data_IF_968994873613
#
_entry.id   IF_968994873613
#
_cell.length_a   1.000
_cell.length_b   1.000
_cell.length_c   1.000
_cell.angle_alpha   90.00
_cell.angle_beta   90.00
_cell.angle_gamma   90.00
#
_symmetry.space_group_name_H-M   'P 1'
#
loop_
_entity.id
_entity.type
_entity.pdbx_description
1 polymer ?
#
# COMPACT_ATOMS: atom_id res chain seq x y z
N UNK A 1 -18.08 -10.87 -5.99
CA UNK A 1 -18.56 -9.68 -5.66
C UNK A 1 -18.64 -8.64 -6.54
N UNK A 2 -19.99 -7.45 -5.91
CA UNK A 2 -20.45 -6.73 -6.75
C UNK A 2 -19.40 -5.94 -7.40
N UNK A 3 -19.39 -5.71 -8.68
CA UNK A 3 -18.59 -4.33 -9.31
C UNK A 3 -18.84 -3.32 -9.03
N UNK A 4 -20.17 -3.14 -8.61
CA UNK A 4 -20.69 -1.68 -8.47
C UNK A 4 -19.98 -1.33 -7.06
N UNK A 5 -19.67 -2.30 -6.46
CA UNK A 5 -19.49 -1.71 -4.56
C UNK A 5 -17.81 -1.03 -5.21
N UNK A 6 -17.30 -1.03 -6.32
CA UNK A 6 -15.77 -0.89 -6.28
C UNK A 6 -15.56 0.23 -6.72
N UNK A 7 -14.75 1.17 -6.19
CA UNK A 7 -14.04 2.18 -6.35
C UNK A 7 -12.51 2.19 -6.50
N UNK A 8 -12.16 2.14 -7.97
CA UNK A 8 -10.49 2.44 -8.19
C UNK A 8 -10.06 3.68 -8.52
N UNK A 9 -9.34 4.51 -7.91
CA UNK A 9 -8.96 5.85 -8.16
C UNK A 9 -7.40 5.77 -8.55
N UNK A 10 -6.96 6.51 -9.59
CA UNK A 10 -5.59 6.14 -9.84
C UNK A 10 -5.10 8.35 -9.87
N UNK A 11 -4.24 8.89 -8.99
CA UNK A 11 -3.55 9.57 -8.49
C UNK A 11 -2.54 9.56 -9.47
N UNK A 12 -2.57 10.51 -10.73
CA UNK A 12 -1.44 10.84 -11.34
C UNK A 12 -0.49 12.13 -11.21
N UNK A 13 -0.47 12.94 -10.13
CA UNK A 13 -0.48 14.28 -10.18
C UNK A 13 0.93 13.93 -8.74
N UNK A 14 1.12 13.02 -8.65
CA UNK A 14 2.38 12.12 -7.81
C UNK A 14 3.14 11.16 -7.64
N UNK A 15 4.56 11.22 -7.26
CA UNK A 15 5.08 9.83 -7.99
C UNK A 15 5.89 9.58 -6.74
N UNK A 16 5.74 8.05 -6.61
CA UNK A 16 6.54 7.15 -5.91
C UNK A 16 8.45 7.06 -6.29
N UNK A 17 8.37 7.70 -7.42
CA UNK A 17 10.28 8.12 -7.70
C UNK A 17 10.68 8.05 -7.19
N UNK A 18 12.21 7.53 -6.85
CA UNK A 18 13.36 7.76 -5.73
C UNK A 18 14.09 9.15 -5.97
N UNK A 19 14.14 9.51 -7.50
CA UNK A 19 14.71 11.17 -7.47
C UNK A 19 13.89 12.05 -7.61
N UNK A 20 12.56 11.84 -7.29
CA UNK A 20 11.60 12.57 -6.95
C UNK A 20 10.75 12.63 -5.42
N UNK A 21 11.68 11.76 -4.88
CA UNK A 21 11.41 11.60 -3.05
C UNK A 21 11.65 13.00 -2.30
N UNK A 22 11.31 13.55 -1.71
CA UNK A 22 11.12 15.07 -0.94
C UNK A 22 10.00 15.10 0.05
N UNK A 23 10.42 15.92 1.34
CA UNK A 23 9.23 16.59 1.85
C UNK A 23 7.85 16.95 0.99
N UNK A 24 8.01 17.71 0.20
CA UNK A 24 7.13 18.27 -0.68
C UNK A 24 5.93 16.82 -1.25
N UNK A 25 6.93 16.07 -2.10
CA UNK A 25 6.42 14.87 -2.51
C UNK A 25 5.66 13.80 -1.54
N UNK A 26 6.19 13.60 -0.52
CA UNK A 26 5.93 13.35 0.46
C UNK A 26 4.90 13.87 1.45
N UNK A 27 4.34 14.99 1.74
CA UNK A 27 2.93 15.89 1.74
C UNK A 27 2.18 15.69 0.88
N UNK A 28 2.34 15.92 -0.29
CA UNK A 28 1.24 15.69 -1.58
C UNK A 28 0.16 14.28 -1.36
N UNK A 29 1.90 13.54 -1.36
CA UNK A 29 0.85 11.85 -1.09
C UNK A 29 0.32 11.76 0.24
N UNK A 30 0.85 12.47 0.97
CA UNK A 30 -0.26 12.45 2.43
C UNK A 30 -1.65 13.17 2.17
N UNK A 31 -1.54 14.44 1.54
CA UNK A 31 -3.11 14.91 1.38
C UNK A 31 -4.22 13.86 0.25
N UNK A 32 -3.25 13.56 -0.46
CA UNK A 32 -3.85 12.38 -1.66
C UNK A 32 -4.26 10.80 -0.42
N UNK A 33 -3.64 10.89 0.38
CA UNK A 33 -4.09 10.13 1.53
C UNK A 33 -5.46 10.49 2.19
N UNK A 34 -5.37 11.28 2.65
CA UNK A 34 -6.53 12.30 3.44
C UNK A 34 -8.00 12.36 2.82
N UNK A 35 -7.60 12.99 1.26
CA UNK A 35 -8.42 13.40 0.34
C UNK A 35 -9.37 11.95 0.30
N UNK A 36 -8.79 10.23 0.31
CA UNK A 36 -9.49 9.01 -0.07
C UNK A 36 -9.98 8.81 1.16
N UNK A 37 -9.13 9.23 2.42
CA UNK A 37 -10.06 8.72 3.69
C UNK A 37 -11.55 9.33 4.31
N UNK A 38 -11.21 10.84 3.92
CA UNK A 38 -12.38 11.78 3.96
C UNK A 38 -13.68 11.35 3.99
N UNK A 39 -13.35 10.97 2.50
CA UNK A 39 -14.67 10.52 2.08
C UNK A 39 -15.25 8.81 2.42
N UNK A 40 -14.72 8.18 3.45
CA UNK A 40 -15.54 7.41 4.32
C UNK A 40 -15.05 6.87 5.08
N UNK A 41 -15.46 7.07 6.74
CA UNK A 41 -14.40 6.72 7.91
C UNK A 41 -14.76 4.72 7.68
N UNK A 42 -13.77 4.40 8.31
CA UNK A 42 -12.78 3.06 8.45
C UNK A 42 -11.82 2.81 8.06
N UNK A 43 -11.56 1.28 8.63
CA UNK A 43 -9.96 0.87 8.34
C UNK A 43 -9.19 1.20 6.37
N UNK A 44 -8.11 1.55 6.89
CA UNK A 44 -7.14 1.60 5.23
C UNK A 44 -5.77 0.94 5.44
N UNK A 45 -5.25 0.56 4.65
CA UNK A 45 -3.65 0.31 4.36
C UNK A 45 -3.36 0.51 3.58
N UNK A 46 -2.32 1.36 3.53
CA UNK A 46 -1.44 2.38 2.92
C UNK A 46 -0.26 1.85 2.82
N UNK A 47 0.20 1.35 1.56
CA UNK A 47 1.77 0.36 0.92
C UNK A 47 2.49 1.34 0.22
N UNK A 48 3.83 1.57 0.40
CA UNK A 48 4.85 1.99 -0.12
C UNK A 48 6.07 0.96 -0.20
N UNK A 49 6.70 1.76 -1.18
CA UNK A 49 7.73 0.52 -1.39
C UNK A 49 8.82 0.18 -0.50
N UNK A 50 9.29 0.88 -0.13
CA UNK A 50 9.84 0.62 1.27
C UNK A 50 10.06 1.48 2.84
N UNK A 51 10.27 1.07 3.84
CA UNK A 51 10.33 1.41 5.59
C UNK A 51 10.69 2.63 5.34
N UNK A 52 11.57 3.35 4.84
CA UNK A 52 12.58 5.08 4.54
C UNK A 52 11.46 5.49 4.18
N UNK A 53 10.76 5.21 2.99
CA UNK A 53 9.75 6.04 2.36
C UNK A 53 8.47 6.26 3.35
N UNK A 54 7.86 4.92 3.48
CA UNK A 54 6.39 4.60 4.03
C UNK A 54 6.97 5.41 5.64
N UNK A 55 8.37 5.78 6.08
CA UNK A 55 8.08 6.55 7.71
C UNK A 55 8.27 8.11 6.90
N UNK A 56 8.68 8.74 5.79
CA UNK A 56 8.66 10.03 5.33
C UNK A 56 7.30 10.32 5.28
N UNK A 57 6.14 9.44 4.10
CA UNK A 57 5.11 10.26 3.63
C UNK A 57 3.80 9.73 5.48
N UNK A 58 4.33 8.52 6.13
CA UNK A 58 2.93 8.31 7.55
C UNK A 58 3.18 9.29 8.67
N UNK A 59 5.02 10.42 8.75
CA UNK A 59 5.92 11.26 9.34
C UNK A 59 4.87 12.41 8.86
N UNK A 60 4.64 13.04 7.12
CA UNK A 60 4.51 13.79 6.96
C UNK A 60 2.27 13.56 6.84
N UNK A 61 1.47 12.75 6.96
CA UNK A 61 0.30 12.62 6.90
C UNK A 61 -0.05 12.86 8.42
N UNK A 62 0.80 12.71 9.35
CA UNK A 62 0.21 12.86 10.73
C UNK A 62 0.71 13.92 11.65
N UNK A 63 1.38 14.61 11.00
CA UNK A 63 1.62 16.29 11.17
C UNK A 63 0.48 17.47 10.25
N UNK A 64 0.74 17.50 9.26
CA UNK A 64 -0.18 17.86 8.71
C UNK A 64 -1.70 17.57 7.70
N UNK A 65 -1.86 15.91 7.96
CA UNK A 65 -2.90 15.93 7.44
C UNK A 65 -4.19 14.81 8.11
N UNK A 66 -3.81 14.38 9.56
CA UNK A 66 -4.41 14.07 10.52
C UNK A 66 -5.47 14.88 11.53
N UNK A 67 -6.21 14.25 11.77
CA UNK A 67 -6.72 14.74 12.57
C UNK A 67 -7.53 13.40 13.61
N UNK A 68 -6.30 14.08 14.25
CA UNK A 68 -5.93 12.45 15.62
C UNK A 68 -7.21 12.42 16.68
N UNK A 69 -8.47 13.10 16.42
CA UNK A 69 -9.55 12.99 17.07
C UNK A 69 -10.43 12.03 16.06
N UNK A 70 -10.10 11.58 15.53
CA UNK A 70 -11.22 10.55 14.25
C UNK A 70 -10.05 9.94 13.51
N UNK A 71 -8.64 10.03 13.49
CA UNK A 71 -7.58 9.29 12.80
C UNK A 71 -6.88 8.67 13.60
N UNK A 72 -6.96 7.58 13.79
CA UNK A 72 -5.68 6.75 14.58
C UNK A 72 -4.32 6.34 13.22
N UNK A 73 -3.39 5.99 13.65
CA UNK A 73 -2.17 5.36 12.59
C UNK A 73 -1.05 4.33 13.52
N UNK A 74 -1.22 2.96 12.92
CA UNK A 74 -0.35 2.75 12.76
C UNK A 74 1.06 2.01 11.83
N UNK A 75 1.86 1.71 12.35
CA UNK A 75 3.14 1.18 11.58
C UNK A 75 3.36 0.46 11.49
N UNK A 76 3.98 -0.64 10.11
CA UNK A 76 4.88 -1.68 9.90
C UNK A 76 6.27 -1.35 10.48
N UNK A 77 6.98 -1.99 11.90
CA UNK A 77 8.24 -1.81 11.69
C UNK A 77 9.01 -2.57 11.23
N UNK A 78 9.88 -2.74 11.36
CA UNK A 78 11.37 -3.81 10.56
C UNK A 78 11.00 -4.90 11.65
N UNK A 79 11.46 -6.07 11.41
CA UNK A 79 11.40 -7.55 12.07
C UNK A 79 10.61 -7.94 12.80
N UNK A 80 9.32 -7.15 12.51
CA UNK A 80 7.67 -7.68 13.47
C UNK A 80 8.10 -9.50 13.64
N UNK A 81 7.85 -9.33 15.09
CA UNK A 81 7.39 -11.01 15.59
C UNK A 81 6.04 -11.10 15.42
N UNK A 82 5.78 -12.42 15.76
CA UNK A 82 4.39 -13.14 15.40
C UNK A 82 3.37 -12.32 16.50
N UNK A 83 3.68 -11.92 17.30
CA UNK A 83 3.17 -11.15 18.20
C UNK A 83 2.57 -9.97 17.99
N UNK A 84 3.79 -9.16 17.65
CA UNK A 84 3.99 -7.82 17.10
C UNK A 84 2.53 -7.82 15.50
N UNK A 85 2.64 -8.88 14.72
CA UNK A 85 1.98 -9.08 13.86
C UNK A 85 0.66 -9.04 13.71
N UNK A 86 0.61 -10.14 15.26
CA UNK A 86 -0.96 -10.42 15.80
C UNK A 86 -1.62 -8.67 16.15
N UNK A 87 -0.86 -8.07 17.13
CA UNK A 87 -1.63 -6.91 17.65
C UNK A 87 -2.02 -5.87 16.36
N UNK A 88 -0.47 -6.24 15.51
CA UNK A 88 -0.90 -5.23 14.64
C UNK A 88 -3.05 -5.31 13.68
N UNK A 89 -2.58 -6.75 13.03
CA UNK A 89 -3.91 -7.21 12.72
C UNK A 89 -5.21 -6.76 13.69
N UNK A 90 -5.15 -7.21 15.04
CA UNK A 90 -6.33 -6.96 15.75
C UNK A 90 -6.75 -5.71 15.31
N UNK A 91 -5.88 -4.53 15.21
CA UNK A 91 -6.44 -3.17 15.59
C UNK A 91 -7.22 -2.81 14.15
N UNK A 92 -7.43 -3.93 13.18
CA UNK A 92 -8.22 -3.71 12.17
C UNK A 92 -9.76 -4.62 12.51
N UNK A 93 -9.58 -5.34 13.53
CA UNK A 93 -11.03 -6.37 14.02
C UNK A 93 -12.06 -5.74 14.48
N UNK A 94 -11.94 -4.49 14.66
CA UNK A 94 -12.53 -3.46 15.28
C UNK A 94 -12.59 -2.39 14.24
N UNK A 95 -14.00 -1.56 13.60
CA UNK A 95 -14.60 -0.53 12.52
C UNK A 95 -15.08 0.15 13.30
N UNK A 96 -15.30 1.53 12.76
CA UNK A 96 -16.24 2.28 13.81
C UNK A 96 -16.47 3.25 12.32
N UNK A 97 -17.83 3.66 12.23
CA UNK A 97 -18.61 4.90 11.54
C UNK A 97 -18.15 6.32 11.73
N UNK A 98 -17.26 6.52 12.71
CA UNK A 98 -16.80 7.65 13.32
C UNK A 98 -15.29 8.10 13.51
N UNK A 99 -14.39 6.68 13.14
CA UNK A 99 -13.02 6.45 13.52
C UNK A 99 -12.59 5.87 12.26
N UNK A 100 -11.57 6.69 11.97
CA UNK A 100 -10.81 5.71 10.91
C UNK A 100 -9.23 4.83 11.64
N UNK A 101 -9.32 4.27 10.91
CA UNK A 101 -7.22 3.46 11.15
C UNK A 101 -6.79 3.33 9.53
N UNK A 102 -5.53 3.72 9.76
CA UNK A 102 -4.77 4.03 8.84
C UNK A 102 -3.49 3.25 9.17
N UNK A 103 -3.07 2.11 8.56
CA UNK A 103 -2.20 1.13 8.81
C UNK A 103 -0.92 1.36 7.89
N UNK A 104 0.12 1.51 8.08
CA UNK A 104 1.28 1.92 6.82
C UNK A 104 1.95 0.79 6.44
N UNK A 105 2.52 0.24 5.67
CA UNK A 105 2.66 -1.22 5.34
C UNK A 105 4.07 -1.04 4.22
N UNK A 106 4.73 -1.78 3.89
CA UNK A 106 5.59 -1.80 3.02
C UNK A 106 5.23 -2.92 1.85
N UNK A 107 5.18 -2.34 0.71
CA UNK A 107 4.74 -3.44 -0.37
C UNK A 107 5.34 -4.60 -0.97
N UNK A 108 4.82 -5.40 -0.60
CA UNK A 108 5.42 -7.17 -1.02
C UNK A 108 6.10 -7.20 0.38
N UNK A 109 5.93 -6.74 1.77
CA UNK A 109 6.16 -7.28 3.11
C UNK A 109 4.94 -8.25 3.78
N UNK A 110 5.29 -8.53 4.56
CA UNK A 110 4.40 -9.44 5.57
C UNK A 110 2.81 -9.07 5.40
N UNK A 111 2.63 -7.84 5.23
CA UNK A 111 1.19 -7.17 5.47
C UNK A 111 0.69 -7.13 3.60
N UNK A 112 1.25 -7.38 2.87
CA UNK A 112 1.00 -7.64 1.29
C UNK A 112 0.23 -9.07 1.09
N UNK A 113 0.82 -9.96 1.73
CA UNK A 113 0.71 -11.42 1.88
C UNK A 113 0.29 -12.11 2.90
N UNK A 114 -1.01 -13.16 3.09
CA UNK A 114 -1.02 -14.18 4.00
C UNK A 114 -1.85 -13.22 5.36
N UNK A 115 -2.49 -12.29 4.96
CA UNK A 115 -3.23 -11.00 6.06
C UNK A 115 -4.92 -11.93 5.26
N UNK A 116 -5.66 -12.13 6.75
CA UNK A 116 -7.00 -12.45 6.43
C UNK A 116 -8.10 -11.54 6.86
N UNK A 117 -8.14 -9.99 6.71
CA UNK A 117 -8.62 -9.06 7.07
C UNK A 117 -10.25 -9.66 6.53
N UNK A 118 -11.82 -9.99 7.28
CA UNK A 118 -12.71 -10.47 6.47
C UNK A 118 -13.41 -8.74 6.48
N UNK A 119 -14.82 -8.87 5.58
CA UNK A 119 -15.70 -7.76 5.63
C UNK A 119 -15.11 -6.34 5.71
N UNK A 120 -15.92 -5.26 6.50
CA UNK A 120 -15.78 -4.28 7.13
C UNK A 120 -14.36 -4.11 7.83
N UNK A 121 -13.34 -4.98 8.16
CA UNK A 121 -12.45 -4.74 8.67
C UNK A 121 -10.91 -3.90 7.97
N UNK A 122 -11.65 -4.08 6.49
CA UNK A 122 -10.35 -3.22 5.74
C UNK A 122 -11.60 -2.72 4.81
N UNK A 123 -11.77 -1.52 4.26
CA UNK A 123 -12.77 -0.84 3.29
C UNK A 123 -12.06 -0.01 2.12
N UNK A 124 -10.83 0.13 2.59
CA UNK A 124 -9.68 0.66 1.49
C UNK A 124 -8.14 0.38 1.59
N UNK A 125 -7.69 0.08 0.19
CA UNK A 125 -6.21 0.12 0.31
C UNK A 125 -5.19 0.86 -0.51
N UNK A 126 -4.70 1.96 -0.21
CA UNK A 126 -3.90 2.79 -1.12
C UNK A 126 -2.63 2.44 -1.40
N UNK A 127 -1.92 2.11 -2.55
CA UNK A 127 -0.75 1.31 -3.34
C UNK A 127 -0.18 2.96 -3.59
N UNK A 128 1.63 3.33 -3.07
CA UNK A 128 1.79 4.29 -3.22
C UNK A 128 2.98 3.86 -4.29
N UNK A 129 2.85 3.81 -5.52
CA UNK A 129 3.82 3.56 -6.59
C UNK A 129 3.67 1.64 -6.76
N UNK A 130 4.52 1.52 -8.00
CA UNK A 130 4.16 -0.10 -8.08
C UNK A 130 5.39 -1.28 -7.65
N UNK A 131 6.13 -0.89 -6.75
CA UNK A 131 6.80 -1.63 -5.89
C UNK A 131 7.70 -2.53 -7.18
N UNK A 132 8.06 -1.90 -8.20
CA UNK A 132 9.45 -2.07 -8.96
C UNK A 132 10.49 -2.81 -8.06
N UNK A 133 10.97 -4.00 -8.34
CA UNK A 133 11.88 -4.61 -7.48
C UNK A 133 13.11 -3.96 -8.19
N UNK A 134 14.12 -3.84 -6.77
CA UNK A 134 15.08 -3.35 -7.37
C UNK A 134 16.25 -3.93 -8.55
N UNK A 135 17.18 -3.28 -8.73
CA UNK A 135 18.07 -3.57 -9.92
C UNK A 135 18.67 -4.71 -9.38
N UNK A 136 19.29 -5.65 -10.10
CA UNK A 136 20.67 -6.95 -9.58
C UNK A 136 21.01 -7.47 -10.88
N UNK A 137 22.10 -8.29 -10.59
CA UNK A 137 22.21 -9.05 -11.47
C UNK A 137 21.56 -10.74 -12.24
N UNK A 138 20.81 -10.64 -11.06
CA UNK A 138 19.81 -12.41 -11.63
C UNK A 138 18.49 -12.00 -12.47
N UNK A 139 18.09 -10.27 -12.04
CA UNK A 139 17.05 -9.83 -12.61
C UNK A 139 17.29 -9.95 -14.32
N UNK A 140 18.71 -9.09 -14.27
CA UNK A 140 19.30 -8.48 -15.66
C UNK A 140 19.53 -9.92 -16.29
N UNK A 141 19.79 -10.61 -16.36
CA UNK A 141 20.16 -11.75 -16.79
C UNK A 141 18.56 -12.36 -17.03
N UNK A 142 17.79 -12.05 -16.37
CA UNK A 142 16.19 -12.76 -16.36
C UNK A 142 15.82 -11.64 -17.48
N UNK A 143 15.91 -10.48 -18.09
CA UNK A 143 15.79 -9.49 -18.90
C UNK A 143 16.14 -9.51 -20.05
N UNK A 144 17.70 -9.83 -19.73
CA UNK A 144 18.38 -10.55 -20.93
C UNK A 144 18.12 -11.73 -21.76
N UNK A 145 17.43 -12.94 -20.95
CA UNK A 145 16.89 -14.46 -21.10
C UNK A 145 15.47 -13.47 -22.39
N UNK A 146 14.50 -12.75 -21.87
CA UNK A 146 13.35 -12.54 -22.13
C UNK A 146 13.93 -11.55 -23.29
N UNK A 147 14.38 -10.57 -23.27
CA UNK A 147 14.51 -9.98 -24.71
C UNK A 147 14.94 -10.57 -25.73
N UNK A 148 15.93 -11.77 -25.56
CA UNK A 148 16.71 -12.88 -26.12
C UNK A 148 15.44 -13.40 -26.74
N UNK A 149 14.23 -13.71 -26.58
CA UNK A 149 12.97 -14.27 -27.43
C UNK A 149 12.27 -13.67 -27.69
N UNK A 150 12.30 -12.19 -27.85
CA UNK A 150 11.29 -10.94 -28.79
C UNK A 150 10.03 -10.65 -27.73
N UNK A 151 10.31 -11.02 -26.90
CA UNK A 151 9.42 -9.96 -26.04
C UNK A 151 10.02 -9.03 -24.99
N UNK A 152 9.31 -8.26 -24.61
CA UNK A 152 10.22 -7.33 -23.45
C UNK A 152 10.93 -7.19 -22.03
N UNK A 153 11.76 -7.89 -22.07
CA UNK A 153 12.42 -8.34 -20.95
C UNK A 153 12.03 -7.33 -19.74
N UNK A 154 12.75 -6.19 -19.91
CA UNK A 154 12.07 -5.32 -18.97
C UNK A 154 10.26 -5.64 -18.25
N UNK A 155 9.34 -6.04 -18.68
CA UNK A 155 8.16 -5.95 -18.52
C UNK A 155 8.16 -7.49 -17.91
N UNK A 156 8.95 -8.54 -17.95
CA UNK A 156 8.81 -9.22 -17.34
C UNK A 156 9.79 -9.54 -16.09
N UNK A 157 11.38 -8.95 -16.25
CA UNK A 157 12.02 -9.20 -14.97
C UNK A 157 11.80 -7.91 -13.83
N UNK A 158 10.50 -6.79 -14.28
CA UNK A 158 10.60 -5.67 -13.61
C UNK A 158 9.38 -5.42 -13.08
N UNK A 159 8.27 -5.24 -14.74
CA UNK A 159 6.83 -4.41 -14.31
C UNK A 159 6.25 -5.45 -13.96
N UNK A 160 5.76 -6.28 -14.87
CA UNK A 160 4.57 -7.77 -13.58
C UNK A 160 5.26 -7.93 -12.28
N UNK A 161 6.53 -8.48 -12.33
CA UNK A 161 6.76 -8.62 -10.70
C UNK A 161 6.09 -7.20 -9.65
N UNK A 162 6.38 -6.18 -10.33
CA UNK A 162 6.10 -4.73 -9.33
C UNK A 162 4.49 -4.91 -9.62
N UNK A 163 3.79 -5.28 -10.54
CA UNK A 163 2.45 -5.19 -10.55
C UNK A 163 1.60 -5.93 -9.49
N UNK A 164 2.56 -7.56 -9.93
CA UNK A 164 1.42 -8.45 -9.03
C UNK A 164 1.63 -8.11 -7.73
N UNK A 165 2.70 -7.40 -7.03
CA UNK A 165 2.31 -7.13 -5.65
C UNK A 165 1.64 -6.10 -5.46
N UNK A 166 0.88 -5.22 -6.59
CA UNK A 166 -0.10 -4.14 -6.21
C UNK A 166 -1.43 -4.58 -5.77
N UNK A 167 -1.27 -5.66 -7.23
CA UNK A 167 -2.65 -6.68 -7.25
C UNK A 167 -2.46 -7.33 -6.12
N UNK A 168 -1.81 -8.06 -5.70
CA UNK A 168 -1.81 -8.72 -4.39
C UNK A 168 -1.99 -7.72 -3.15
N UNK A 169 -1.71 -6.52 -3.25
CA UNK A 169 -1.94 -5.95 -2.00
C UNK A 169 -3.75 -5.60 -2.16
N UNK A 170 -4.26 -4.75 -3.25
CA UNK A 170 -5.85 -4.34 -3.85
C UNK A 170 -6.56 -5.38 -3.33
N UNK A 171 -6.09 -6.35 -3.43
CA UNK A 171 -6.80 -7.94 -3.23
C UNK A 171 -7.03 -8.35 -1.73
N UNK A 172 -6.63 -7.79 -1.17
CA UNK A 172 -6.64 -7.56 0.63
C UNK A 172 -7.99 -6.82 0.98
N UNK A 173 -8.77 -6.19 0.16
CA UNK A 173 -10.04 -5.65 0.42
C UNK A 173 -11.53 -6.18 -0.40
N UNK A 174 -10.59 -7.09 -1.30
CA UNK A 174 -12.07 -7.61 -1.81
C UNK A 174 -11.62 -9.27 -1.45
N UNK A 175 -12.85 -10.06 -0.54
CA UNK A 175 -12.36 -11.46 -0.03
C UNK A 175 -13.63 -12.31 -0.51
N UNK A 176 -14.86 -11.88 -0.28
CA UNK A 176 -15.91 -12.28 0.23
C UNK A 176 -16.80 -11.78 -1.35
N UNK A 177 -18.01 -12.50 -1.74
CA UNK A 177 -18.87 -11.87 -2.45
C UNK A 177 -19.51 -10.78 -1.68
N UNK A 178 -19.81 -10.60 -0.45
CA UNK A 178 -20.64 -9.40 0.08
C UNK A 178 -19.66 -8.01 0.64
N UNK A 179 -18.39 -7.94 -0.02
CA UNK A 179 -17.55 -7.22 0.21
C UNK A 179 -17.47 -5.98 -1.05
#
# INVERSE_FOLDING_TARGET
>A
FDPDKRALLIANDVTSMYKRRGPEESDRIAQCIEGVISGRHGNYLVFLPSYAFMKEVADAFEYDHCDHKRIDTIRQTQNMGEQERADFLGRFETSSDEHSLIGFAVLGGIFSEGIDLKHDSLIGVINVGTGIPQVCSEREMLRQYFDGTGVNGYDYAYCYPGMNKVLQAAGRVIRTAED
#
